data_IF_540899093408
#
_entry.id   IF_540899093408
#
_cell.length_a   1.000
_cell.length_b   1.000
_cell.length_c   1.000
_cell.angle_alpha   90.00
_cell.angle_beta   90.00
_cell.angle_gamma   90.00
#
_symmetry.space_group_name_H-M   'P 1'
#
loop_
_entity.id
_entity.type
_entity.pdbx_description
1 polymer ?
#
# COMPACT_ATOMS: atom_id res chain seq x y z
N UNK A 1 -4.92 20.79 -8.34
CA UNK A 1 -5.30 19.51 -7.41
C UNK A 1 -4.59 18.29 -8.09
N UNK A 2 -4.60 17.63 -8.98
CA UNK A 2 -4.15 17.34 -9.54
C UNK A 2 -2.45 17.17 -9.18
N UNK A 3 -2.20 17.62 -9.79
CA UNK A 3 -0.56 17.81 -9.35
C UNK A 3 0.11 17.65 -7.97
N UNK A 4 -0.71 18.48 -6.99
CA UNK A 4 -0.07 18.03 -5.91
C UNK A 4 -0.78 16.55 -5.39
N UNK A 5 -1.99 15.98 -5.70
CA UNK A 5 -1.65 14.44 -5.43
C UNK A 5 -0.60 14.23 -5.95
N UNK A 6 0.02 14.04 -7.10
CA UNK A 6 0.94 13.16 -7.49
C UNK A 6 2.01 13.49 -6.73
N UNK A 7 2.40 14.58 -6.40
CA UNK A 7 3.75 14.95 -5.54
C UNK A 7 3.35 14.16 -4.45
N UNK A 8 2.46 14.22 -3.69
CA UNK A 8 2.18 13.41 -2.47
C UNK A 8 2.48 11.69 -2.56
N UNK A 9 2.02 11.33 -3.82
CA UNK A 9 1.66 10.14 -4.21
C UNK A 9 3.17 9.23 -4.83
N UNK A 10 3.96 10.20 -4.97
CA UNK A 10 5.37 10.00 -5.46
C UNK A 10 6.12 9.65 -3.86
N UNK A 11 6.10 10.69 -3.29
CA UNK A 11 6.76 10.85 -2.02
C UNK A 11 6.28 9.81 -1.12
N UNK A 12 4.96 9.54 -0.77
CA UNK A 12 4.35 8.28 -0.36
C UNK A 12 4.79 6.93 -0.72
N UNK A 13 5.34 6.78 -2.17
CA UNK A 13 5.90 5.86 -2.44
C UNK A 13 7.09 5.85 -2.05
N UNK A 14 8.58 6.60 -1.86
CA UNK A 14 9.60 7.19 -1.65
C UNK A 14 9.48 6.70 -0.71
N UNK A 15 8.75 7.20 0.45
CA UNK A 15 8.64 6.61 2.19
C UNK A 15 8.29 5.44 2.03
N UNK A 16 7.77 4.98 1.38
CA UNK A 16 6.96 3.45 1.55
C UNK A 16 7.91 2.77 1.38
N UNK A 17 9.03 3.03 0.22
CA UNK A 17 10.26 2.26 -0.18
C UNK A 17 11.17 2.01 0.73
N UNK A 18 11.45 3.04 1.56
CA UNK A 18 12.26 2.77 2.68
C UNK A 18 11.85 2.47 3.55
N UNK A 19 10.52 2.35 4.10
CA UNK A 19 10.23 2.12 5.63
C UNK A 19 9.80 0.24 5.46
N UNK A 20 9.67 -0.18 3.48
CA UNK A 20 9.86 -1.45 4.09
C UNK A 20 11.13 -2.41 3.77
N UNK A 21 12.27 -1.35 3.06
CA UNK A 21 12.96 -2.24 2.98
C UNK A 21 14.46 -2.15 4.18
N UNK A 22 14.31 -0.65 4.72
CA UNK A 22 15.19 -0.68 5.73
C UNK A 22 15.11 -1.98 6.97
N UNK A 23 16.52 -2.36 7.21
CA UNK A 23 16.49 -3.71 8.29
C UNK A 23 16.18 -3.05 9.74
N UNK A 24 15.16 -4.05 9.88
CA UNK A 24 14.62 -3.63 11.54
C UNK A 24 16.05 -3.19 12.63
N UNK A 25 16.71 -4.14 12.53
CA UNK A 25 18.16 -3.64 13.25
C UNK A 25 18.76 -1.86 13.27
N UNK A 26 18.14 -1.61 12.27
CA UNK A 26 18.60 0.17 12.19
C UNK A 26 18.30 0.84 12.96
N UNK A 27 16.35 0.50 13.36
CA UNK A 27 15.63 1.20 14.59
C UNK A 27 16.05 0.44 15.87
N UNK A 28 17.08 0.82 16.65
CA UNK A 28 17.86 0.34 17.65
C UNK A 28 17.09 0.45 19.03
N UNK A 29 15.76 1.07 19.26
CA UNK A 29 14.87 1.15 19.82
C UNK A 29 13.84 0.31 20.10
N UNK A 30 13.98 -0.99 19.43
CA UNK A 30 12.89 -2.03 19.40
C UNK A 30 13.19 -3.23 19.73
N UNK A 31 14.69 -3.88 20.66
CA UNK A 31 14.88 -4.95 21.02
C UNK A 31 13.76 -5.76 22.14
N UNK A 32 13.35 -4.59 22.50
CA UNK A 32 12.06 -4.66 23.79
C UNK A 32 10.37 -4.90 22.81
N UNK A 33 10.65 -4.12 21.73
CA UNK A 33 9.31 -3.79 21.05
C UNK A 33 9.19 -5.24 20.09
N UNK A 34 10.06 -5.83 19.40
CA UNK A 34 10.08 -6.95 18.59
C UNK A 34 9.49 -8.13 19.49
N UNK A 35 9.17 -8.33 20.60
CA UNK A 35 8.41 -9.56 20.70
C UNK A 35 7.19 -9.60 21.12
N UNK A 36 6.64 -8.24 21.08
CA UNK A 36 5.01 -7.80 21.19
C UNK A 36 4.20 -7.47 19.76
N UNK A 37 5.18 -7.43 18.57
CA UNK A 37 4.47 -7.32 17.22
C UNK A 37 4.12 -8.51 17.22
N UNK A 38 3.01 -8.40 17.20
CA UNK A 38 2.60 -10.16 16.78
C UNK A 38 2.06 -10.17 15.17
N UNK A 39 2.73 -11.37 14.70
CA UNK A 39 2.59 -11.28 13.07
C UNK A 39 1.25 -10.82 12.62
N UNK A 40 0.32 -10.74 12.88
CA UNK A 40 -1.18 -9.99 12.49
C UNK A 40 -1.22 -9.08 12.25
N UNK A 41 -0.26 -8.00 13.68
CA UNK A 41 -0.06 -6.65 13.53
C UNK A 41 0.99 -6.43 12.28
N UNK A 42 1.84 -6.83 12.03
CA UNK A 42 2.26 -7.45 10.68
C UNK A 42 1.50 -7.02 9.42
N UNK A 43 1.23 -8.13 9.52
CA UNK A 43 0.03 -8.15 8.23
C UNK A 43 -0.87 -6.95 8.19
N UNK A 44 -1.67 -6.32 9.09
CA UNK A 44 -2.24 -4.72 9.08
C UNK A 44 -1.94 -3.89 8.87
N UNK A 45 -0.52 -3.94 8.69
CA UNK A 45 0.14 -2.65 8.58
C UNK A 45 0.02 -2.82 7.11
N UNK A 46 0.74 -3.55 6.34
CA UNK A 46 1.02 -4.22 5.25
C UNK A 46 -0.55 -3.69 4.38
N UNK A 47 -1.45 -4.65 5.03
CA UNK A 47 -2.58 -3.98 4.31
C UNK A 47 -2.96 -2.52 4.31
N UNK A 48 -3.01 -1.63 5.35
CA UNK A 48 -3.49 -0.31 5.60
C UNK A 48 -2.35 0.55 4.72
N UNK A 49 -1.05 -0.13 4.72
CA UNK A 49 -0.21 0.64 3.70
C UNK A 49 -0.94 0.43 2.36
N UNK A 50 -0.80 -0.53 1.26
CA UNK A 50 -1.06 -0.84 0.10
C UNK A 50 -2.49 -0.45 -0.38
N UNK A 51 -3.51 -0.10 0.94
CA UNK A 51 -4.74 0.45 0.64
C UNK A 51 -4.77 1.91 0.76
N UNK A 52 -3.62 2.09 1.30
CA UNK A 52 -3.23 4.12 1.21
C UNK A 52 -2.44 4.47 0.04
N UNK A 53 -1.63 3.59 -0.65
CA UNK A 53 -0.99 3.46 -1.77
C UNK A 53 -2.00 3.61 -2.71
N UNK A 54 -2.80 2.79 -2.91
CA UNK A 54 -3.87 2.85 -4.29
C UNK A 54 -4.29 4.04 -4.11
N UNK A 55 -5.12 4.22 -3.10
CA UNK A 55 -6.20 5.68 -2.64
C UNK A 55 -5.09 6.84 -3.41
N UNK A 56 -4.06 7.32 -2.86
CA UNK A 56 -3.17 8.52 -3.11
C UNK A 56 -2.83 8.01 -5.28
N UNK A 57 -2.64 6.78 -5.24
CA UNK A 57 -1.99 6.91 -7.22
C UNK A 57 -3.35 6.92 -7.71
N UNK A 58 -4.54 6.97 -6.96
CA UNK A 58 -6.32 6.50 -8.05
C UNK A 58 -6.66 8.34 -7.78
N UNK A 59 -6.73 9.14 -7.15
CA UNK A 59 -6.58 10.74 -7.16
C UNK A 59 -5.16 11.27 -8.06
N UNK A 60 -4.16 11.09 -8.52
CA UNK A 60 -3.39 11.31 -8.65
C UNK A 60 -3.58 11.00 -10.43
N UNK A 61 -3.91 9.73 -10.83
CA UNK A 61 -3.92 9.08 -12.00
C UNK A 61 -5.54 9.06 -12.53
N UNK A 62 -5.43 8.77 -13.88
CA UNK A 62 -6.90 8.44 -14.22
C UNK A 62 -6.93 7.41 -14.87
N UNK A 63 -6.68 6.45 -14.64
CA UNK A 63 -6.45 4.57 -15.17
C UNK A 63 -6.25 3.91 -14.41
N UNK A 64 -7.78 3.43 -13.45
CA UNK A 64 -7.60 2.72 -12.42
C UNK A 64 -7.44 1.35 -12.39
N UNK A 65 -7.23 0.98 -13.79
CA UNK A 65 -6.45 -0.93 -14.23
C UNK A 65 -5.10 -0.22 -14.01
N UNK A 66 -4.80 0.16 -14.89
CA UNK A 66 -2.72 0.67 -14.75
C UNK A 66 -2.59 1.11 -13.42
N UNK A 67 -3.48 2.01 -12.32
CA UNK A 67 -2.84 1.84 -11.30
C UNK A 67 -2.56 0.51 -10.21
N UNK A 68 -4.09 -0.66 -10.66
CA UNK A 68 -4.02 -1.45 -9.95
C UNK A 68 -2.59 -2.46 -10.04
N UNK A 69 -2.62 -2.75 -11.23
CA UNK A 69 -1.30 -3.35 -12.27
C UNK A 69 -0.11 -3.01 -11.52
N UNK A 70 -0.14 -1.29 -11.17
CA UNK A 70 1.37 -1.20 -10.40
C UNK A 70 1.20 -1.32 -9.64
N UNK A 71 0.65 -1.16 -8.52
CA UNK A 71 0.63 -1.83 -6.53
C UNK A 71 0.89 -3.14 -7.21
N UNK A 72 0.21 -3.96 -7.73
CA UNK A 72 0.12 -5.63 -7.85
C UNK A 72 1.71 -5.28 -8.01
N UNK A 73 2.51 -5.25 -9.34
CA UNK A 73 3.74 -5.13 -9.43
C UNK A 73 4.63 -4.78 -8.57
N UNK A 74 4.31 -3.20 -7.97
CA UNK A 74 5.23 -2.77 -6.98
C UNK A 74 5.71 -3.65 -5.57
N UNK A 75 4.05 -4.04 -4.86
CA UNK A 75 4.01 -5.36 -4.00
C UNK A 75 4.65 -6.67 -4.29
N UNK A 76 4.96 -6.73 -5.46
CA UNK A 76 5.96 -8.09 -5.52
C UNK A 76 7.43 -7.78 -5.40
N UNK A 77 7.75 -6.73 -6.40
CA UNK A 77 9.36 -6.39 -6.53
C UNK A 77 9.70 -6.07 -4.97
N UNK A 78 8.58 -5.37 -4.37
CA UNK A 78 9.47 -4.87 -2.69
C UNK A 78 9.68 -5.97 -2.18
N UNK A 79 8.73 -7.29 -1.97
CA UNK A 79 9.42 -8.34 -1.43
C UNK A 79 10.14 -8.85 -1.96
N UNK A 80 10.49 -9.23 -3.26
CA UNK A 80 11.71 -9.84 -3.73
C UNK A 80 12.83 -8.94 -3.17
N UNK A 81 12.90 -7.47 -2.99
CA UNK A 81 14.14 -6.94 -2.76
C UNK A 81 14.19 -6.84 -1.12
N UNK A 82 13.55 -6.99 -0.14
CA UNK A 82 13.10 -7.66 0.89
C UNK A 82 14.14 -9.00 1.51
N UNK A 83 14.23 -9.61 0.09
CA UNK A 83 15.23 -10.81 0.52
C UNK A 83 17.39 -10.47 0.76
N UNK A 84 17.30 -9.28 0.22
CA UNK A 84 18.69 -8.76 0.24
C UNK A 84 19.01 -7.75 1.52
N UNK A 85 17.90 -7.24 2.10
CA UNK A 85 17.63 -6.50 3.46
C UNK A 85 17.88 -8.34 4.43
N UNK A 86 17.75 -7.69 5.72
CA UNK A 86 17.26 -8.82 6.75
C UNK A 86 16.44 -9.21 7.39
N UNK A 87 15.09 -8.47 6.32
CA UNK A 87 13.49 -8.77 6.98
C UNK A 87 13.27 -9.84 6.24
N UNK A 88 13.90 -10.97 5.23
CA UNK A 88 13.79 -12.04 4.45
C UNK A 88 12.31 -11.87 3.62
N UNK A 89 12.04 -12.88 2.72
CA UNK A 89 11.24 -13.01 2.02
C UNK A 89 9.90 -13.52 3.12
N UNK A 90 8.62 -12.91 3.12
CA UNK A 90 7.26 -13.67 3.33
C UNK A 90 6.32 -13.34 2.30
N UNK A 91 5.55 -14.39 1.96
CA UNK A 91 4.45 -14.41 0.94
C UNK A 91 3.11 -14.12 1.38
N UNK A 92 3.18 -13.98 2.75
CA UNK A 92 1.90 -13.57 3.43
C UNK A 92 1.89 -11.91 3.33
N UNK A 93 2.79 -11.46 3.28
CA UNK A 93 3.11 -9.82 3.50
C UNK A 93 2.47 -9.05 1.79
N UNK A 94 3.23 -10.42 0.65
CA UNK A 94 2.23 -9.78 -0.42
C UNK A 94 0.72 -10.40 -0.38
N UNK A 95 0.29 -11.42 0.12
CA UNK A 95 -0.99 -11.44 0.10
C UNK A 95 -1.93 -10.24 0.61
N UNK A 96 -1.59 -10.31 2.00
CA UNK A 96 -1.85 -8.41 2.68
C UNK A 96 -1.77 -7.63 1.92
N UNK A 97 -0.72 -7.02 1.27
CA UNK A 97 -0.64 -6.07 0.15
C UNK A 97 -1.67 -5.93 -0.56
N UNK A 98 -1.49 -7.26 -1.56
CA UNK A 98 -2.85 -7.42 -2.08
C UNK A 98 -4.10 -6.96 -1.90
N UNK A 99 -4.67 -7.28 -0.83
CA UNK A 99 -5.56 -7.45 -0.35
C UNK A 99 -6.22 -6.17 0.30
N UNK A 100 -5.08 -5.17 0.60
CA UNK A 100 -5.29 -4.08 0.58
C UNK A 100 -5.48 -3.31 -0.60
N UNK A 101 -4.66 -3.49 -1.35
CA UNK A 101 -4.65 -2.93 -3.11
C UNK A 101 -6.45 -3.12 -3.31
N UNK A 102 -6.89 -4.49 -2.97
CA UNK A 102 -8.29 -4.90 -3.44
C UNK A 102 -9.09 -3.99 -2.87
N UNK A 103 -8.95 -4.25 -1.66
CA UNK A 103 -10.41 -3.15 -1.11
C UNK A 103 -9.89 -2.10 -1.49
N UNK A 104 -9.34 -1.03 -1.58
CA UNK A 104 -9.15 0.56 -1.73
C UNK A 104 -10.09 0.34 -3.16
N UNK A 105 -9.69 -0.27 -4.04
CA UNK A 105 -10.00 -0.38 -5.29
C UNK A 105 -11.71 -0.88 -5.65
N UNK A 106 -12.23 -1.66 -4.94
CA UNK A 106 -13.66 -1.98 -4.71
C UNK A 106 -14.21 -0.85 -3.71
N UNK A 107 -13.59 -0.28 -2.99
CA UNK A 107 -14.58 0.98 -2.02
C UNK A 107 -14.57 2.05 -3.29
N UNK A 108 -13.76 2.43 -3.92
CA UNK A 108 -13.62 3.29 -4.85
C UNK A 108 -14.75 2.87 -5.61
N UNK A 109 -14.71 1.75 -6.10
CA UNK A 109 -15.84 1.34 -7.27
C UNK A 109 -17.07 1.36 -6.74
N UNK A 110 -17.46 0.59 -5.67
CA UNK A 110 -19.09 1.40 -4.66
C UNK A 110 -19.08 3.15 -4.47
N UNK A 111 -17.78 3.38 -4.22
CA UNK A 111 -18.39 4.77 -3.84
C UNK A 111 -18.64 6.19 -5.58
N UNK A 112 -17.78 5.93 -6.40
CA UNK A 112 -18.35 5.94 -7.80
C UNK A 112 -19.52 5.73 -8.30
N UNK A 113 -20.01 4.84 -8.16
CA UNK A 113 -21.37 3.97 -8.35
C UNK A 113 -22.66 4.47 -8.10
N UNK A 114 -22.28 4.82 -6.29
CA UNK A 114 -23.74 5.47 -5.45
C UNK A 114 -23.61 7.09 -6.17
N UNK A 115 -22.68 7.78 -6.13
CA UNK A 115 -22.23 9.08 -6.65
C UNK A 115 -23.01 9.15 -8.22
N UNK A 116 -23.11 8.50 -9.05
CA UNK A 116 -23.95 8.49 -10.12
C UNK A 116 -25.09 8.27 -9.96
N UNK A 117 -25.30 7.31 -9.62
CA UNK A 117 -26.87 6.80 -9.38
C UNK A 117 -27.86 7.97 -8.62
N UNK A 118 -27.07 8.78 -7.25
CA UNK A 118 -27.62 9.92 -7.01
C UNK A 118 -27.83 11.30 -7.97
N UNK A 119 -27.09 11.35 -8.68
CA UNK A 119 -27.24 12.25 -9.78
C UNK A 119 -28.32 11.95 -10.63
N UNK A 120 -28.41 10.81 -10.96
CA UNK A 120 -29.51 10.42 -12.22
C UNK A 120 -30.94 11.05 -11.21
N UNK A 121 -30.99 10.75 -10.28
CA UNK A 121 -32.22 10.96 -9.70
C UNK A 121 -32.75 12.28 -9.28
N UNK A 122 -31.44 13.56 -9.54
CA UNK A 122 -32.08 15.17 -9.26
C UNK A 122 -32.55 15.60 -11.09
#
# INVERSE_FOLDING_TARGET
MKQFFKIISFFYLIVLSIALLIPLDLFIITQTVQEEISDNTAFIIHLVLFFILYLLFYFSFSNKFRILLFCIIYSVVVEILQIFTSRGFQIFDIIFNLIGVLISFLFLLYFYKNKRKQREFK
#
